data_IF_393409151448
#
_entry.id   IF_393409151448
#
_cell.length_a   1.000
_cell.length_b   1.000
_cell.length_c   1.000
_cell.angle_alpha   90.00
_cell.angle_beta   90.00
_cell.angle_gamma   90.00
#
_symmetry.space_group_name_H-M   'P 1'
#
loop_
_entity.id
_entity.type
_entity.pdbx_description
1 polymer ?
#
# COMPACT_ATOMS: atom_id res chain seq x y z
N UNK A 1 -41.42 -17.34 4.88
CA UNK A 1 -40.34 -17.26 3.55
C UNK A 1 -40.81 -17.42 2.31
N UNK A 2 -40.28 -15.91 1.65
CA UNK A 2 -41.02 -16.16 0.18
C UNK A 2 -40.00 -17.18 -0.68
N UNK A 3 -40.29 -17.66 -1.12
CA UNK A 3 -39.54 -18.24 -1.99
C UNK A 3 -39.51 -18.50 -3.43
N UNK A 4 -40.52 -17.30 -3.75
CA UNK A 4 -39.97 -16.86 -4.84
C UNK A 4 -38.63 -16.24 -5.10
N UNK A 5 -38.42 -15.58 -4.19
CA UNK A 5 -37.27 -14.59 -4.01
C UNK A 5 -36.16 -15.31 -4.03
N UNK A 6 -36.14 -16.64 -2.71
CA UNK A 6 -35.01 -17.64 -2.81
C UNK A 6 -34.75 -18.10 -4.28
N UNK A 7 -35.71 -18.56 -4.94
CA UNK A 7 -35.34 -19.52 -6.20
C UNK A 7 -34.56 -18.17 -7.28
N UNK A 8 -34.99 -16.80 -7.42
CA UNK A 8 -33.99 -16.14 -7.95
C UNK A 8 -32.59 -15.38 -7.63
N UNK A 9 -32.01 -16.43 -6.63
CA UNK A 9 -30.71 -15.80 -6.02
C UNK A 9 -30.18 -17.90 -5.86
N UNK A 10 -30.59 -18.73 -6.42
CA UNK A 10 -30.17 -19.67 -6.79
C UNK A 10 -29.76 -20.17 -8.32
N UNK A 11 -28.40 -20.71 -8.59
CA UNK A 11 -28.29 -20.65 -10.34
C UNK A 11 -27.46 -21.96 -10.29
N UNK A 12 -28.25 -23.21 -11.12
CA UNK A 12 -27.51 -24.23 -11.80
C UNK A 12 -26.23 -24.10 -12.74
N UNK A 13 -24.98 -24.58 -12.42
CA UNK A 13 -23.54 -24.94 -13.10
C UNK A 13 -24.13 -24.15 -14.85
N UNK A 14 -25.44 -24.51 -15.45
CA UNK A 14 -25.30 -23.74 -16.88
C UNK A 14 -26.21 -22.33 -16.36
N UNK A 15 -26.64 -21.93 -16.17
CA UNK A 15 -27.25 -20.30 -15.43
C UNK A 15 -26.03 -19.91 -14.54
N UNK A 16 -25.29 -20.66 -14.24
CA UNK A 16 -23.85 -20.05 -13.69
C UNK A 16 -23.28 -19.75 -14.50
N UNK A 17 -23.22 -20.15 -15.49
CA UNK A 17 -21.77 -20.60 -16.50
C UNK A 17 -22.18 -18.97 -17.35
N UNK A 18 -23.43 -18.89 -17.81
CA UNK A 18 -24.24 -18.12 -18.53
C UNK A 18 -24.18 -16.62 -18.21
N UNK A 19 -24.59 -16.60 -16.80
CA UNK A 19 -24.17 -15.30 -16.24
C UNK A 19 -22.71 -14.87 -16.11
N UNK A 20 -22.09 -15.49 -15.89
CA UNK A 20 -20.19 -15.28 -15.74
C UNK A 20 -19.61 -14.86 -16.58
N UNK A 21 -20.12 -15.34 -18.21
CA UNK A 21 -19.99 -15.25 -19.72
C UNK A 21 -18.76 -16.02 -20.05
N UNK A 22 -18.93 -17.30 -19.11
CA UNK A 22 -18.07 -18.41 -19.61
C UNK A 22 -18.89 -19.81 -20.03
N UNK A 23 -17.98 -21.00 -20.30
CA UNK A 23 -18.46 -22.46 -20.59
C UNK A 23 -18.73 -22.82 -19.08
N UNK A 24 -19.36 -24.05 -19.33
CA UNK A 24 -19.98 -24.80 -17.79
C UNK A 24 -17.92 -25.55 -17.81
N UNK A 25 -17.55 -25.93 -18.47
CA UNK A 25 -16.31 -26.18 -18.28
C UNK A 25 -15.22 -25.54 -17.72
N UNK A 26 -15.46 -24.40 -17.87
CA UNK A 26 -14.54 -23.89 -17.18
C UNK A 26 -15.09 -22.98 -16.32
N UNK A 27 -16.27 -22.96 -15.83
CA UNK A 27 -16.90 -23.02 -14.30
C UNK A 27 -16.21 -24.04 -13.63
N UNK A 28 -16.77 -25.47 -14.51
CA UNK A 28 -16.47 -26.59 -13.48
C UNK A 28 -14.53 -26.68 -13.11
N UNK A 29 -13.58 -26.06 -13.74
CA UNK A 29 -12.40 -25.71 -13.62
C UNK A 29 -12.26 -24.81 -12.45
N UNK A 30 -13.11 -23.60 -12.14
CA UNK A 30 -13.05 -22.85 -10.76
C UNK A 30 -13.55 -23.06 -9.91
N UNK A 31 -14.10 -24.25 -9.81
CA UNK A 31 -14.66 -24.65 -8.57
C UNK A 31 -13.60 -25.64 -7.93
N UNK A 32 -13.21 -26.41 -9.02
CA UNK A 32 -12.03 -27.27 -8.43
C UNK A 32 -10.55 -26.31 -8.07
N UNK A 33 -10.36 -25.52 -8.55
CA UNK A 33 -9.50 -24.61 -8.47
C UNK A 33 -10.13 -23.66 -6.71
N UNK A 34 -10.93 -23.64 -6.40
CA UNK A 34 -11.37 -23.43 -4.90
C UNK A 34 -11.97 -22.12 -5.00
N UNK A 35 -12.20 -21.13 -6.75
CA UNK A 35 -11.87 -19.91 -6.91
C UNK A 35 -13.76 -19.49 -6.96
N UNK A 36 -14.72 -20.52 -7.10
CA UNK A 36 -16.26 -20.08 -6.70
C UNK A 36 -16.27 -21.38 -5.72
N UNK A 37 -17.27 -20.59 -4.63
CA UNK A 37 -17.47 -21.71 -4.05
C UNK A 37 -19.29 -22.17 -4.02
N UNK A 38 -19.92 -23.29 -4.53
CA UNK A 38 -21.08 -23.95 -4.47
C UNK A 38 -21.50 -23.69 -3.19
N UNK A 39 -22.46 -23.38 -3.84
CA UNK A 39 -23.95 -23.65 -2.18
C UNK A 39 -23.93 -25.06 -2.06
N UNK A 40 -24.38 -25.76 -2.52
CA UNK A 40 -24.52 -27.42 -3.17
C UNK A 40 -23.95 -27.89 -4.21
N UNK A 41 -23.21 -28.94 -3.75
CA UNK A 41 -22.92 -30.17 -4.96
C UNK A 41 -23.13 -31.37 -4.58
N UNK A 42 -23.98 -32.36 -5.29
CA UNK A 42 -24.87 -33.31 -5.60
C UNK A 42 -24.41 -34.25 -6.95
N UNK A 43 -25.15 -35.70 -6.57
CA UNK A 43 -24.84 -36.20 -8.30
C UNK A 43 -26.15 -35.70 -8.93
N UNK A 44 -27.28 -34.86 -9.00
CA UNK A 44 -28.37 -33.86 -9.31
C UNK A 44 -27.49 -32.98 -9.64
N UNK A 45 -26.48 -32.47 -9.34
CA UNK A 45 -25.79 -31.01 -9.58
C UNK A 45 -25.43 -30.20 -9.10
N UNK A 46 -24.86 -28.78 -9.38
CA UNK A 46 -24.17 -28.10 -8.70
C UNK A 46 -24.66 -26.76 -8.49
N UNK A 47 -25.20 -26.74 -7.69
CA UNK A 47 -25.89 -24.75 -7.16
C UNK A 47 -24.79 -23.55 -6.76
N UNK A 48 -25.20 -22.91 -6.85
CA UNK A 48 -24.62 -21.28 -6.85
C UNK A 48 -25.33 -20.67 -6.26
N UNK A 49 -24.95 -19.37 -5.32
CA UNK A 49 -25.82 -18.34 -4.90
C UNK A 49 -25.36 -17.00 -5.57
N UNK A 50 -26.33 -16.29 -6.15
CA UNK A 50 -25.91 -15.04 -7.18
C UNK A 50 -24.71 -14.63 -6.64
N UNK A 51 -25.02 -13.87 -5.36
CA UNK A 51 -23.75 -13.65 -4.69
C UNK A 51 -22.32 -13.91 -4.64
N UNK A 52 -22.12 -14.98 -4.76
CA UNK A 52 -20.53 -15.62 -4.86
C UNK A 52 -20.64 -15.44 -6.67
N UNK A 53 -21.36 -15.81 -7.31
CA UNK A 53 -21.49 -14.94 -9.17
C UNK A 53 -21.16 -13.81 -9.43
N UNK A 54 -22.09 -12.66 -8.88
CA UNK A 54 -21.49 -11.29 -8.45
C UNK A 54 -20.28 -11.28 -8.13
N UNK A 55 -19.69 -11.69 -6.97
CA UNK A 55 -18.29 -11.59 -6.52
C UNK A 55 -17.30 -12.18 -7.79
N UNK A 56 -17.67 -13.09 -8.08
CA UNK A 56 -16.55 -13.53 -9.56
C UNK A 56 -17.21 -12.64 -10.76
N UNK A 57 -18.10 -12.67 -11.17
CA UNK A 57 -18.34 -11.68 -12.32
C UNK A 57 -17.43 -10.56 -12.17
N UNK A 58 -17.60 -9.61 -11.03
CA UNK A 58 -16.56 -8.29 -10.82
C UNK A 58 -15.47 -8.97 -11.16
N UNK A 59 -14.27 -9.74 -10.35
CA UNK A 59 -13.17 -10.38 -10.66
C UNK A 59 -12.79 -10.21 -12.14
N UNK A 60 -13.79 -10.87 -12.93
CA UNK A 60 -13.47 -11.34 -14.46
C UNK A 60 -13.66 -9.76 -15.05
N UNK A 61 -14.65 -9.03 -14.77
CA UNK A 61 -14.81 -7.49 -15.02
C UNK A 61 -13.63 -6.91 -15.54
N UNK A 62 -13.23 -6.71 -14.27
CA UNK A 62 -11.77 -6.39 -13.64
C UNK A 62 -10.74 -6.92 -14.70
N UNK A 63 -10.67 -8.34 -14.97
CA UNK A 63 -9.02 -9.27 -15.40
C UNK A 63 -9.60 -8.39 -17.20
N UNK A 64 -10.93 -8.40 -17.98
CA UNK A 64 -10.60 -7.86 -19.22
C UNK A 64 -10.72 -6.41 -19.50
N UNK A 65 -10.56 -5.57 -18.58
CA UNK A 65 -10.44 -4.40 -18.32
C UNK A 65 -8.85 -3.82 -18.21
N UNK A 66 -8.10 -4.68 -17.71
CA UNK A 66 -6.86 -5.00 -17.65
C UNK A 66 -6.29 -5.27 -18.62
N UNK A 67 -7.18 -5.87 -20.00
CA UNK A 67 -6.41 -6.44 -21.08
C UNK A 67 -6.42 -5.30 -22.28
N UNK A 68 -7.47 -4.42 -21.92
CA UNK A 68 -7.97 -3.41 -22.81
C UNK A 68 -7.43 -1.81 -22.32
N UNK A 69 -6.75 -1.86 -21.48
CA UNK A 69 -6.26 -0.84 -20.97
C UNK A 69 -5.14 -0.39 -20.84
N UNK A 70 -4.44 -1.42 -21.20
CA UNK A 70 -2.69 -1.76 -21.14
C UNK A 70 -2.16 -1.00 -22.43
N UNK A 71 -2.15 0.26 -22.46
CA UNK A 71 -1.13 1.06 -23.27
C UNK A 71 0.21 0.13 -23.04
N UNK A 72 0.75 -1.46 -23.98
CA UNK A 72 2.09 -1.69 -23.99
C UNK A 72 3.89 -0.75 -23.43
N UNK A 73 3.06 0.13 -22.99
CA UNK A 73 4.48 1.26 -22.42
C UNK A 73 5.58 0.43 -21.02
N UNK A 74 7.00 -0.07 -21.48
CA UNK A 74 7.39 -0.30 -20.58
C UNK A 74 8.21 1.09 -19.29
N UNK A 75 8.12 0.36 -18.17
CA UNK A 75 8.43 1.50 -17.34
C UNK A 75 9.74 1.89 -17.36
N UNK A 76 9.82 3.15 -17.83
CA UNK A 76 10.80 3.70 -18.15
C UNK A 76 11.65 4.68 -17.13
N UNK A 77 13.14 4.68 -16.70
CA UNK A 77 13.92 5.14 -16.08
C UNK A 77 14.17 6.69 -16.45
N UNK A 78 13.59 7.44 -16.46
CA UNK A 78 13.75 8.68 -17.09
C UNK A 78 13.57 9.93 -16.54
N UNK A 79 13.74 9.62 -15.25
CA UNK A 79 13.89 10.89 -14.16
C UNK A 79 14.92 10.40 -13.27
N UNK A 80 15.65 11.70 -12.76
CA UNK A 80 16.91 11.89 -11.75
C UNK A 80 16.32 10.88 -10.57
N UNK A 81 15.21 10.79 -10.02
CA UNK A 81 14.74 9.94 -8.82
C UNK A 81 14.67 8.56 -8.82
N UNK A 82 14.23 8.04 -10.30
CA UNK A 82 14.15 7.10 -10.91
C UNK A 82 15.89 6.26 -11.28
N UNK A 83 16.35 7.39 -11.82
CA UNK A 83 17.59 7.19 -11.44
C UNK A 83 18.96 6.59 -10.12
N UNK A 84 18.18 7.59 -9.78
CA UNK A 84 19.20 7.15 -8.03
C UNK A 84 18.84 6.56 -7.80
N UNK A 85 17.63 5.84 -7.22
CA UNK A 85 16.90 4.87 -6.86
C UNK A 85 17.65 3.27 -7.37
N UNK A 86 17.68 3.36 -8.85
CA UNK A 86 18.14 2.02 -9.42
C UNK A 86 19.84 2.10 -8.80
N UNK A 87 20.51 3.12 -8.87
CA UNK A 87 21.79 3.38 -8.78
C UNK A 87 22.06 2.98 -7.23
N UNK A 88 21.54 3.23 -6.32
CA UNK A 88 21.13 3.24 -4.79
C UNK A 88 20.88 1.18 -4.40
N UNK A 89 19.70 1.17 -5.08
CA UNK A 89 19.48 -0.71 -5.03
C UNK A 89 20.77 -1.35 -5.78
N UNK A 90 21.57 -0.44 -6.73
CA UNK A 90 22.46 -1.62 -7.53
C UNK A 90 24.03 -1.44 -6.20
N UNK A 91 24.16 -0.56 -5.57
CA UNK A 91 24.53 -0.29 -4.67
C UNK A 91 24.34 -1.39 -3.50
N UNK A 92 23.24 -1.33 -2.88
CA UNK A 92 22.53 -2.09 -1.66
C UNK A 92 23.19 -3.69 -1.90
N UNK A 93 22.72 -4.27 -2.98
CA UNK A 93 23.05 -5.58 -3.64
C UNK A 93 24.72 -5.98 -3.74
N UNK A 94 25.29 -4.65 -4.34
CA UNK A 94 26.76 -4.66 -4.49
C UNK A 94 27.73 -4.91 -2.99
N UNK A 95 27.35 -4.09 -2.34
CA UNK A 95 27.86 -3.90 -0.52
C UNK A 95 27.30 -4.98 0.12
N UNK A 96 26.15 -5.87 -0.34
CA UNK A 96 25.21 -6.17 0.61
C UNK A 96 24.82 -5.76 2.22
N UNK A 97 25.05 -4.43 1.57
CA UNK A 97 23.87 -3.19 2.84
C UNK A 97 22.53 -3.19 3.07
N UNK A 98 21.97 -2.54 4.50
CA UNK A 98 20.61 -2.22 4.37
C UNK A 98 21.23 -0.59 4.08
N UNK A 99 19.55 -0.04 4.07
CA UNK A 99 19.13 1.27 3.75
C UNK A 99 20.70 2.33 4.67
N UNK A 100 19.73 1.89 6.02
CA UNK A 100 20.37 2.36 6.85
C UNK A 100 22.10 2.46 6.74
N UNK A 101 23.07 1.67 6.54
CA UNK A 101 24.40 1.42 6.33
C UNK A 101 24.38 2.33 5.05
N UNK A 102 23.55 2.33 3.80
CA UNK A 102 24.35 2.78 2.91
C UNK A 102 23.96 4.02 2.86
N UNK A 103 23.09 4.61 2.97
CA UNK A 103 22.29 6.01 2.89
C UNK A 103 23.45 7.40 3.64
N UNK A 104 24.02 7.46 4.29
CA UNK A 104 25.20 7.90 5.43
C UNK A 104 26.26 8.21 3.78
N UNK A 105 26.69 7.07 3.13
CA UNK A 105 27.64 6.90 2.14
C UNK A 105 27.44 7.38 1.03
N UNK A 106 26.05 7.00 0.50
CA UNK A 106 25.25 7.94 -1.03
C UNK A 106 24.98 9.35 -0.44
N UNK A 107 24.65 9.90 0.62
CA UNK A 107 25.02 11.24 1.51
C UNK A 107 26.09 12.24 0.94
N UNK A 108 27.42 11.38 1.13
CA UNK A 108 28.95 11.69 1.19
C UNK A 108 29.07 11.70 -0.09
N UNK A 109 28.64 10.91 -0.83
CA UNK A 109 29.01 10.70 -2.29
C UNK A 109 28.12 11.66 -3.31
N UNK A 110 27.15 12.11 -2.54
CA UNK A 110 26.03 13.06 -3.44
C UNK A 110 26.83 14.44 -3.65
N UNK A 111 27.91 14.43 -2.29
CA UNK A 111 28.91 16.18 -2.33
C UNK A 111 29.83 16.36 -3.47
N UNK A 112 30.11 15.28 -3.69
CA UNK A 112 31.33 14.97 -4.83
C UNK A 112 30.94 14.92 -6.12
N UNK A 113 30.20 14.08 -6.47
CA UNK A 113 29.33 13.80 -7.77
C UNK A 113 27.52 13.77 -7.78
N UNK A 114 27.23 14.03 -9.10
CA UNK A 114 25.66 13.99 -9.03
C UNK A 114 25.38 12.15 -9.00
N UNK A 115 25.15 11.81 -8.18
CA UNK A 115 24.61 10.15 -8.02
C UNK A 115 23.42 10.24 -8.77
N UNK A 116 22.75 10.77 -9.55
CA UNK A 116 21.18 10.42 -10.26
C UNK A 116 21.98 9.88 -11.84
N UNK A 117 23.55 10.73 -12.14
CA UNK A 117 23.91 9.86 -13.02
C UNK A 117 24.05 8.07 -13.58
N UNK A 118 23.98 7.98 -14.84
CA UNK A 118 24.06 6.08 -14.44
C UNK A 118 25.37 5.54 -14.55
N UNK A 119 25.02 4.52 -13.68
CA UNK A 119 25.86 3.74 -13.52
C UNK A 119 26.47 2.64 -14.94
N UNK A 120 25.80 3.16 -15.80
CA UNK A 120 26.05 2.26 -17.17
C UNK A 120 27.22 3.22 -17.86
N UNK A 121 27.40 4.46 -17.49
CA UNK A 121 28.53 5.58 -17.73
C UNK A 121 29.56 5.15 -17.34
N UNK A 122 30.98 4.95 -17.78
CA UNK A 122 32.42 3.98 -17.42
C UNK A 122 33.10 5.40 -16.32
N UNK A 123 32.67 6.33 -16.50
CA UNK A 123 33.16 7.14 -15.63
C UNK A 123 32.31 7.49 -14.28
N UNK A 124 31.18 7.47 -14.58
CA UNK A 124 30.28 7.49 -13.05
C UNK A 124 30.99 6.13 -12.32
N UNK A 125 30.59 4.75 -13.14
CA UNK A 125 31.18 3.50 -12.45
C UNK A 125 32.50 3.74 -11.89
N UNK A 126 33.58 4.24 -12.27
CA UNK A 126 34.80 4.50 -11.77
C UNK A 126 34.76 5.07 -10.64
N UNK A 127 34.45 6.25 -10.42
CA UNK A 127 33.69 7.03 -9.12
C UNK A 127 33.59 6.30 -8.08
N UNK A 128 32.45 5.58 -8.41
CA UNK A 128 31.31 4.85 -7.74
C UNK A 128 32.51 3.44 -7.19
N UNK A 129 33.17 3.01 -8.06
CA UNK A 129 34.04 2.13 -7.26
C UNK A 129 35.47 2.34 -6.46
N UNK A 130 35.86 3.36 -6.84
CA UNK A 130 36.90 3.91 -5.89
C UNK A 130 36.51 4.35 -4.59
N UNK A 131 35.52 5.31 -4.54
CA UNK A 131 34.37 5.36 -3.37
C UNK A 131 34.12 4.54 -2.91
N UNK A 132 33.48 3.35 -3.43
CA UNK A 132 33.37 2.05 -2.07
C UNK A 132 33.86 0.74 -2.02
N UNK A 133 35.42 0.95 -2.73
CA UNK A 133 36.42 0.39 -2.63
C UNK A 133 36.01 -1.51 -3.32
N UNK A 134 35.32 -0.93 -4.54
CA UNK A 134 34.45 -2.22 -5.47
C UNK A 134 34.98 -2.11 -6.51
N UNK A 135 35.33 -3.34 -7.25
CA UNK A 135 35.19 -3.77 -8.58
C UNK A 135 34.55 -2.83 -9.68
N UNK A 136 34.89 -2.32 -10.31
CA UNK A 136 33.34 -1.64 -11.55
C UNK A 136 33.00 -2.89 -12.52
N UNK A 137 33.62 -4.19 -12.48
CA UNK A 137 33.03 -4.93 -13.36
C UNK A 137 31.58 -5.56 -12.34
N UNK A 138 31.75 -5.72 -11.06
CA UNK A 138 30.82 -6.16 -10.35
C UNK A 138 29.62 -5.14 -9.94
N UNK A 139 30.18 -3.66 -10.03
CA UNK A 139 28.65 -3.04 -10.17
C UNK A 139 28.35 -2.70 -11.61
N UNK A 140 28.92 -2.82 -12.74
CA UNK A 140 28.59 -2.91 -14.04
C UNK A 140 27.26 -4.31 -13.81
N UNK A 141 27.71 -5.55 -13.67
CA UNK A 141 27.12 -6.44 -13.65
C UNK A 141 25.55 -6.55 -12.52
N UNK A 142 25.86 -6.13 -11.66
CA UNK A 142 24.82 -5.84 -10.48
C UNK A 142 23.81 -4.73 -10.97
N UNK A 143 24.55 -4.07 -11.77
CA UNK A 143 23.71 -2.63 -12.43
C UNK A 143 22.32 -3.34 -13.31
N UNK A 144 22.81 -4.10 -14.40
CA UNK A 144 21.91 -5.04 -15.09
C UNK A 144 20.81 -5.71 -14.76
N UNK A 145 21.31 -6.11 -13.57
CA UNK A 145 20.09 -7.25 -12.87
C UNK A 145 19.17 -6.24 -12.35
N UNK A 146 19.48 -5.51 -11.44
CA UNK A 146 18.70 -4.39 -10.86
C UNK A 146 17.90 -3.50 -12.25
N UNK A 147 18.41 -2.78 -13.26
CA UNK A 147 17.96 -2.43 -14.29
C UNK A 147 16.94 -3.47 -15.01
N UNK A 148 17.21 -4.30 -15.04
CA UNK A 148 16.07 -5.72 -15.59
C UNK A 148 14.80 -5.64 -14.40
N UNK A 149 15.32 -5.41 -13.40
CA UNK A 149 14.20 -5.46 -12.01
C UNK A 149 13.44 -4.16 -12.15
N UNK A 150 13.65 -3.11 -12.60
CA UNK A 150 12.97 -2.04 -12.74
C UNK A 150 12.52 -2.13 -13.92
N UNK A 151 12.50 -2.35 -14.73
CA UNK A 151 11.90 -2.43 -16.58
C UNK A 151 10.86 -3.11 -16.18
N UNK A 152 10.66 -4.23 -14.98
CA UNK A 152 9.23 -4.78 -14.77
C UNK A 152 8.25 -4.13 -14.23
N UNK A 153 8.93 -2.96 -13.93
CA UNK A 153 7.98 -1.92 -12.43
C UNK A 153 6.64 -1.71 -14.04
N UNK A 154 4.90 -1.96 -12.87
CA UNK A 154 4.17 -0.90 -13.89
C UNK A 154 4.62 0.40 -14.60
N UNK A 155 4.32 0.51 -15.77
CA UNK A 155 4.78 1.85 -16.38
C UNK A 155 4.01 2.93 -15.93
N UNK A 156 2.44 3.06 -14.80
CA UNK A 156 2.33 3.66 -13.86
C UNK A 156 2.73 3.93 -12.24
N UNK A 157 3.93 2.73 -11.99
CA UNK A 157 4.22 2.69 -11.17
C UNK A 157 5.28 4.28 -10.48
N UNK A 158 5.54 4.71 -9.60
CA UNK A 158 6.29 5.46 -9.14
C UNK A 158 7.06 5.87 -8.26
N UNK A 159 8.22 6.08 -8.29
CA UNK A 159 8.95 6.20 -6.99
C UNK A 159 9.58 7.85 -6.42
N UNK A 160 9.41 7.61 -5.28
CA UNK A 160 9.21 8.77 -4.30
C UNK A 160 10.44 9.00 -3.39
N UNK A 161 10.98 10.27 -3.37
CA UNK A 161 12.58 10.17 -2.85
C UNK A 161 12.21 11.09 -1.72
N UNK A 162 12.79 10.72 0.01
CA UNK A 162 12.57 11.50 0.85
C UNK A 162 12.97 12.68 0.51
N UNK A 163 12.59 14.02 0.68
CA UNK A 163 12.54 15.35 0.83
C UNK A 163 12.05 15.65 -0.57
N UNK A 164 11.70 15.40 -1.07
CA UNK A 164 10.84 15.40 -2.54
C UNK A 164 9.46 15.93 -2.03
N UNK A 165 8.86 16.90 -2.64
CA UNK A 165 7.64 17.43 -2.27
C UNK A 165 6.38 16.83 -2.40
N UNK A 166 6.19 15.44 -2.99
CA UNK A 166 5.71 14.35 -2.76
C UNK A 166 5.89 13.15 -1.48
N UNK A 167 6.44 13.36 -1.25
CA UNK A 167 6.92 12.44 0.09
C UNK A 167 5.77 12.87 0.96
N UNK A 168 5.07 11.67 1.62
CA UNK A 168 4.13 11.75 2.86
C UNK A 168 4.55 12.50 4.22
N UNK A 169 4.32 13.49 4.46
CA UNK A 169 4.51 14.52 5.08
C UNK A 169 4.09 14.03 6.73
N UNK A 170 3.69 13.19 6.89
CA UNK A 170 3.66 12.29 8.24
C UNK A 170 4.80 11.69 8.32
N UNK A 171 5.32 10.53 7.60
CA UNK A 171 6.01 9.55 7.64
C UNK A 171 7.57 10.52 7.67
N UNK A 172 7.55 11.57 6.72
CA UNK A 172 8.84 12.13 6.66
C UNK A 172 9.43 12.62 8.37
N UNK A 173 8.49 12.70 9.62
CA UNK A 173 8.68 13.21 10.63
C UNK A 173 9.43 12.04 11.50
N UNK A 174 9.62 10.81 10.75
CA UNK A 174 9.89 9.56 11.43
C UNK A 174 11.58 8.91 10.72
N UNK A 175 11.87 8.34 11.86
CA UNK A 175 13.63 8.04 12.16
C UNK A 175 13.11 7.00 10.80
N UNK A 176 11.77 6.01 10.58
CA UNK A 176 11.43 5.12 9.80
C UNK A 176 11.51 5.40 8.31
N UNK A 177 11.43 7.01 8.09
CA UNK A 177 11.66 7.47 6.53
C UNK A 177 12.50 6.70 5.55
N UNK A 178 11.91 5.90 4.83
CA UNK A 178 13.08 4.93 3.84
C UNK A 178 13.12 6.37 2.37
N UNK A 179 14.36 6.26 2.20
CA UNK A 179 15.15 6.73 1.40
C UNK A 179 14.26 7.15 -0.35
N UNK A 180 13.92 6.03 -0.22
CA UNK A 180 12.71 5.97 -1.48
C UNK A 180 11.41 4.91 -1.09
N UNK A 181 10.33 5.95 -1.61
CA UNK A 181 9.01 5.04 -1.50
C UNK A 181 8.62 4.68 -2.87
N UNK A 182 8.21 3.31 -3.17
CA UNK A 182 7.40 2.44 -4.69
C UNK A 182 6.19 2.73 -4.64
N UNK A 183 5.29 2.97 -5.36
CA UNK A 183 3.94 3.26 -4.86
C UNK A 183 3.32 3.06 -6.69
N UNK A 184 2.03 2.27 -6.69
CA UNK A 184 1.43 1.74 -7.30
C UNK A 184 -0.44 2.07 -7.27
N UNK A 185 -1.32 2.90 -7.39
CA UNK A 185 -2.68 3.54 -7.38
C UNK A 185 -2.82 4.80 -7.21
N UNK A 186 -3.55 4.87 -6.04
CA UNK A 186 -3.97 6.87 -6.23
C UNK A 186 -2.69 7.28 -5.29
N UNK A 187 -1.87 7.79 -6.01
CA UNK A 187 -0.67 8.86 -5.00
C UNK A 187 -1.31 9.74 -4.21
N UNK A 188 -2.38 10.63 -4.11
CA UNK A 188 -3.11 11.37 -3.69
C UNK A 188 -3.09 11.03 -1.89
N UNK A 189 -3.88 9.58 -1.81
CA UNK A 189 -3.84 9.06 -0.78
C UNK A 189 -2.46 9.25 0.20
N UNK A 190 -1.34 9.27 -0.21
CA UNK A 190 -0.14 9.71 0.80
C UNK A 190 -0.41 10.74 1.27
N UNK A 191 -1.03 12.01 1.29
CA UNK A 191 -1.74 13.28 1.11
C UNK A 191 -2.20 13.25 2.26
N UNK A 192 -3.25 12.44 2.80
CA UNK A 192 -4.60 12.06 3.33
C UNK A 192 -4.71 12.64 4.72
N UNK A 193 -5.07 13.30 5.63
CA UNK A 193 -4.61 13.22 6.83
C UNK A 193 -4.98 12.35 8.17
N UNK A 194 -6.08 11.78 7.67
CA UNK A 194 -6.76 10.81 8.35
C UNK A 194 -6.68 9.38 8.31
N UNK A 195 -5.77 8.79 8.97
CA UNK A 195 -5.39 7.64 8.30
C UNK A 195 -5.09 7.05 9.87
N UNK A 196 -5.65 5.82 9.51
CA UNK A 196 -5.62 4.59 10.80
C UNK A 196 -5.17 3.38 10.29
N UNK A 197 -4.01 2.86 11.24
CA UNK A 197 -3.16 1.52 11.09
C UNK A 197 -4.26 0.46 11.73
N UNK A 198 -5.25 -0.70 10.86
CA UNK A 198 -5.70 -1.80 11.31
C UNK A 198 -4.54 -3.10 11.27
N UNK A 199 -4.46 -3.48 12.34
CA UNK A 199 -3.80 -4.83 12.19
C UNK A 199 -3.57 -5.60 13.56
N UNK A 200 -3.34 -6.84 13.16
CA UNK A 200 -3.86 -8.25 14.13
C UNK A 200 -3.02 -9.45 13.70
N UNK A 201 -3.67 -9.89 14.40
CA UNK A 201 -3.01 -11.94 13.81
C UNK A 201 -3.37 -12.24 12.90
N UNK A 202 -3.05 -13.21 12.25
CA UNK A 202 -2.90 -14.04 10.73
C UNK A 202 -3.39 -14.63 10.99
N UNK A 203 -3.86 -15.20 11.84
CA UNK A 203 -4.60 -16.78 12.27
C UNK A 203 -6.26 -15.97 13.42
N UNK A 204 -6.67 -14.44 13.18
CA UNK A 204 -7.91 -14.27 13.74
C UNK A 204 -8.86 -14.81 14.10
N UNK A 205 -9.56 -14.63 15.45
CA UNK A 205 -10.63 -15.39 15.29
C UNK A 205 -12.18 -14.62 14.29
N UNK A 206 -12.83 -15.21 13.78
CA UNK A 206 -14.25 -14.99 13.31
C UNK A 206 -14.44 -13.69 14.37
N UNK A 207 -14.76 -13.61 15.60
CA UNK A 207 -15.41 -12.67 16.37
C UNK A 207 -14.99 -11.34 16.11
N UNK A 208 -13.25 -11.22 15.63
CA UNK A 208 -12.11 -9.78 16.16
C UNK A 208 -12.18 -9.36 14.39
N UNK A 209 -12.27 -10.95 12.97
CA UNK A 209 -12.90 -10.21 12.00
C UNK A 209 -14.02 -9.32 11.68
N UNK A 210 -15.10 -9.82 12.44
CA UNK A 210 -16.09 -9.28 12.69
C UNK A 210 -15.78 -7.91 12.92
N UNK A 211 -15.11 -7.54 14.00
CA UNK A 211 -15.21 -6.78 14.85
C UNK A 211 -14.17 -5.46 13.82
N UNK A 212 -12.97 -6.16 13.39
CA UNK A 212 -12.22 -5.26 12.17
C UNK A 212 -13.13 -4.78 10.96
N UNK A 213 -14.41 -5.52 10.60
CA UNK A 213 -15.13 -5.42 9.80
C UNK A 213 -15.79 -3.80 9.71
N UNK A 214 -16.59 -3.70 11.26
CA UNK A 214 -17.32 -2.99 11.73
C UNK A 214 -16.49 -1.46 12.04
N UNK A 215 -15.09 -1.96 12.81
CA UNK A 215 -14.44 -0.82 13.11
C UNK A 215 -13.92 -0.05 11.42
N UNK A 216 -13.57 -1.27 10.30
CA UNK A 216 -12.80 -0.69 8.97
C UNK A 216 -14.11 0.13 8.71
N UNK A 217 -15.47 -0.35 8.71
CA UNK A 217 -17.01 0.37 7.61
C UNK A 217 -17.29 1.61 8.84
N UNK A 218 -16.58 1.98 10.37
CA UNK A 218 -17.23 2.91 10.89
C UNK A 218 -16.03 4.04 10.08
N UNK A 219 -14.78 3.58 9.63
CA UNK A 219 -13.38 4.87 9.85
C UNK A 219 -13.89 5.25 8.08
N UNK A 220 -13.85 4.08 7.35
CA UNK A 220 -14.53 4.46 5.63
C UNK A 220 -15.58 5.48 5.82
N UNK A 221 -16.72 5.36 6.75
CA UNK A 221 -18.17 6.30 6.55
C UNK A 221 -17.39 7.49 6.92
N UNK A 222 -16.57 7.85 7.85
CA UNK A 222 -16.07 9.06 8.48
C UNK A 222 -14.89 9.64 7.58
N UNK A 223 -14.46 9.15 6.66
CA UNK A 223 -13.53 9.23 5.30
C UNK A 223 -12.10 9.47 6.08
N UNK A 224 -12.03 8.37 6.92
CA UNK A 224 -10.72 7.89 7.43
C UNK A 224 -10.07 6.96 6.43
N UNK A 225 -9.19 6.75 6.13
CA UNK A 225 -8.75 5.94 5.60
C UNK A 225 -8.00 4.72 6.43
N UNK A 226 -8.01 3.65 5.92
CA UNK A 226 -7.46 2.15 6.31
C UNK A 226 -6.26 2.23 6.18
N UNK A 227 -4.86 1.68 6.88
CA UNK A 227 -3.83 1.33 6.36
C UNK A 227 -3.60 0.18 7.16
N UNK A 228 -2.84 -0.65 6.61
CA UNK A 228 -2.47 -2.12 6.53
C UNK A 228 -2.13 -2.77 5.88
N UNK A 229 -1.24 -3.80 6.58
CA UNK A 229 0.34 -4.87 6.21
C UNK A 229 -0.61 -5.84 4.98
N UNK A 230 -1.75 -6.03 4.58
CA UNK A 230 -2.16 -6.65 3.55
C UNK A 230 -1.82 -8.47 4.07
N UNK A 231 -1.30 -8.42 5.25
CA UNK A 231 -1.19 -10.44 5.71
C UNK A 231 -2.51 -10.58 5.89
N UNK A 232 -2.68 -12.17 5.64
CA UNK A 232 -4.06 -12.95 6.40
C UNK A 232 -4.45 -12.38 7.62
N UNK A 233 -5.79 -12.70 7.71
CA UNK A 233 -6.28 -12.33 9.08
C UNK A 233 -6.78 -10.79 8.79
N UNK A 234 -6.37 -10.12 10.32
CA UNK A 234 -6.74 -8.64 10.38
C UNK A 234 -7.03 -7.79 9.09
N UNK A 235 -5.47 -7.78 8.71
CA UNK A 235 -5.15 -6.88 7.75
C UNK A 235 -5.76 -6.97 6.16
N UNK A 236 -5.99 -8.39 5.81
CA UNK A 236 -6.93 -8.54 4.37
C UNK A 236 -8.03 -8.21 4.97
N UNK A 237 -8.77 -8.44 6.05
CA UNK A 237 -10.30 -8.38 6.22
C UNK A 237 -10.49 -6.87 6.42
N UNK A 238 -9.55 -5.98 6.51
CA UNK A 238 -10.12 -4.47 6.72
C UNK A 238 -9.75 -4.09 5.73
N UNK A 239 -8.86 -4.67 4.60
CA UNK A 239 -8.78 -3.74 2.86
C UNK A 239 -9.93 -4.55 2.22
N UNK A 240 -10.31 -5.80 2.36
CA UNK A 240 -11.67 -6.00 1.78
C UNK A 240 -13.12 -5.28 2.24
N UNK A 241 -13.22 -5.13 3.60
CA UNK A 241 -14.14 -4.04 4.00
C UNK A 241 -14.35 -2.90 3.38
N UNK A 242 -12.86 -2.09 3.15
CA UNK A 242 -12.60 -1.10 2.44
C UNK A 242 -13.19 -0.83 1.30
N UNK A 243 -12.66 -1.79 0.02
CA UNK A 243 -13.18 -2.13 -0.82
C UNK A 243 -13.78 -2.02 -1.71
N UNK A 244 -15.10 -3.66 -0.68
CA UNK A 244 -16.39 -3.30 -0.72
C UNK A 244 -17.14 -2.23 -0.86
N UNK A 245 -16.74 -1.43 0.27
CA UNK A 245 -17.83 -0.05 0.58
C UNK A 245 -17.08 0.98 -0.62
N UNK A 246 -16.49 0.56 -1.48
CA UNK A 246 -16.22 1.91 -1.63
C UNK A 246 -15.22 3.14 -1.29
N UNK A 247 -14.43 2.28 -0.44
CA UNK A 247 -13.67 3.03 0.81
C UNK A 247 -11.96 3.02 0.22
N UNK A 248 -11.75 4.29 0.39
CA UNK A 248 -10.55 3.96 0.17
C UNK A 248 -9.02 3.41 1.14
N UNK A 249 -7.97 2.98 1.04
CA UNK A 249 -7.73 1.81 1.45
C UNK A 249 -6.02 1.76 0.92
N UNK A 250 -4.99 1.89 2.06
CA UNK A 250 -3.48 2.37 1.82
C UNK A 250 -3.19 0.71 2.15
N UNK A 251 -2.11 0.10 1.36
CA UNK A 251 -1.68 -1.32 1.74
C UNK A 251 -0.62 -1.33 1.43
N UNK A 252 0.47 -0.96 2.82
CA UNK A 252 1.47 -1.23 3.06
C UNK A 252 2.63 -2.49 2.81
N UNK A 253 3.27 -3.09 1.68
CA UNK A 253 3.83 -4.43 1.87
C UNK A 253 4.86 -5.13 1.97
N UNK A 254 5.00 -5.53 2.77
CA UNK A 254 6.89 -6.12 2.99
C UNK A 254 7.51 -7.04 1.91
N UNK A 255 7.19 -6.60 0.49
CA UNK A 255 7.65 -6.86 -1.10
C UNK A 255 7.68 -6.09 -1.72
N UNK A 256 8.89 -6.07 -2.70
CA UNK A 256 8.66 -4.81 -3.96
C UNK A 256 7.12 -5.09 -4.92
N UNK A 257 7.15 -4.20 -5.24
CA UNK A 257 5.84 -3.67 -6.29
C UNK A 257 5.62 -5.21 -7.02
N UNK A 258 6.31 -5.98 -7.57
CA UNK A 258 6.41 -7.21 -8.75
C UNK A 258 6.10 -8.32 -8.13
N UNK A 259 5.75 -8.37 -6.76
CA UNK A 259 5.70 -9.55 -5.81
C UNK A 259 3.97 -9.77 -5.12
N UNK A 260 3.45 -10.08 -5.32
CA UNK A 260 2.16 -10.85 -4.41
C UNK A 260 2.50 -11.74 -3.23
N UNK A 261 2.42 -11.16 -2.02
CA UNK A 261 2.51 -11.79 -1.02
C UNK A 261 1.82 -11.39 0.25
N UNK A 262 1.06 -12.28 0.96
CA UNK A 262 0.56 -13.94 0.83
C UNK A 262 -0.01 -13.79 -0.53
N UNK A 263 0.12 -15.30 -1.57
CA UNK A 263 -0.50 -15.53 -2.47
C UNK A 263 -1.61 -15.53 -2.83
N UNK A 264 -2.22 -15.56 -1.48
CA UNK A 264 -4.04 -15.94 -1.47
C UNK A 264 -4.86 -14.48 -1.31
N UNK A 265 -3.64 -13.37 -1.34
CA UNK A 265 -4.38 -11.96 -1.08
C UNK A 265 -3.82 -11.32 -2.59
N UNK A 266 -3.14 -11.34 -3.57
CA UNK A 266 -2.75 -11.34 -5.18
C UNK A 266 -3.91 -10.55 -5.23
N UNK A 267 -5.23 -10.83 -5.48
CA UNK A 267 -6.58 -10.43 -6.03
C UNK A 267 -6.60 -9.00 -5.56
N UNK A 268 -6.92 -9.21 -3.97
CA UNK A 268 -6.65 -8.19 -2.91
C UNK A 268 -5.77 -7.10 -3.41
N UNK A 269 -4.80 -7.30 -2.94
CA UNK A 269 -3.74 -6.32 -3.95
C UNK A 269 -3.89 -5.65 -5.13
N UNK A 270 -4.19 -6.57 -5.96
CA UNK A 270 -4.41 -5.90 -7.29
C UNK A 270 -5.49 -5.09 -7.16
N UNK A 271 -6.68 -5.58 -7.08
CA UNK A 271 -7.98 -3.96 -6.36
C UNK A 271 -7.84 -2.98 -5.84
N UNK A 272 -6.74 -3.18 -4.77
CA UNK A 272 -6.21 -1.72 -4.14
C UNK A 272 -5.05 -1.21 -4.99
N UNK A 273 -4.46 -1.58 -5.80
CA UNK A 273 -3.63 -0.73 -7.20
C UNK A 273 -4.33 -0.51 -7.66
N UNK A 274 -5.74 -0.55 -8.17
CA UNK A 274 -6.81 0.15 -8.88
C UNK A 274 -7.35 1.54 -8.20
N UNK A 275 -7.62 1.00 -7.06
CA UNK A 275 -9.28 1.89 -6.35
C UNK A 275 -8.47 2.42 -4.68
N UNK A 276 -7.57 2.04 -4.79
CA UNK A 276 -6.89 2.69 -3.27
C UNK A 276 -5.29 3.08 -3.96
N UNK A 277 -4.07 2.41 -2.74
CA UNK A 277 -2.68 2.87 -3.18
C UNK A 277 -1.77 1.64 -2.14
N UNK A 278 -0.89 0.94 -2.78
CA UNK A 278 0.07 0.00 -2.38
C UNK A 278 1.04 1.02 -2.58
N UNK A 279 1.98 0.39 -1.23
CA UNK A 279 3.11 1.16 -0.86
C UNK A 279 4.38 -0.16 -0.40
N UNK A 280 5.40 0.13 -0.73
CA UNK A 280 6.41 -0.23 -0.54
C UNK A 280 7.55 0.65 -0.42
N UNK A 281 8.54 -0.09 0.86
CA UNK A 281 9.97 0.98 0.68
C UNK A 281 10.86 0.12 0.18
N UNK A 282 10.70 -1.18 -0.36
CA UNK A 282 11.90 -2.13 -1.21
C UNK A 282 11.72 -2.00 -2.36
N UNK A 283 13.36 -1.73 -3.25
CA UNK A 283 13.47 -2.15 -4.42
C UNK A 283 12.82 -3.23 -5.05
N UNK A 284 12.49 -3.01 -6.52
CA UNK A 284 12.31 -3.89 -7.00
C UNK A 284 13.36 -5.07 -7.34
N UNK A 285 14.67 -5.05 -7.51
CA UNK A 285 16.29 -5.43 -7.46
C UNK A 285 16.57 -6.03 -6.28
N UNK A 286 15.90 -5.45 -5.10
CA UNK A 286 15.83 -6.57 -3.66
C UNK A 286 15.27 -7.48 -3.34
N UNK A 287 15.50 -9.05 -2.92
CA UNK A 287 15.08 -10.28 -2.86
C UNK A 287 14.07 -10.09 -1.73
N UNK A 288 13.35 -10.54 -1.01
CA UNK A 288 12.29 -10.44 -0.20
C UNK A 288 12.80 -11.29 0.85
N UNK A 289 13.18 -10.67 2.12
CA UNK A 289 13.80 -11.38 3.13
C UNK A 289 12.93 -10.99 4.43
N UNK A 290 13.19 -12.33 4.88
CA UNK A 290 11.82 -12.37 6.56
C UNK A 290 11.48 -10.82 7.08
N UNK A 291 12.96 -10.64 7.62
CA UNK A 291 13.33 -9.30 8.00
C UNK A 291 12.12 -7.66 7.50
N UNK A 292 11.99 -7.58 6.44
CA UNK A 292 11.10 -6.88 5.16
C UNK A 292 9.91 -6.52 6.23
N UNK A 293 8.98 -7.69 6.65
CA UNK A 293 7.72 -7.59 7.14
C UNK A 293 7.70 -6.84 8.43
N UNK A 294 8.81 -6.75 9.37
CA UNK A 294 8.56 -5.97 10.43
C UNK A 294 9.33 -4.69 10.38
N UNK A 295 10.59 -4.69 9.58
CA UNK A 295 10.58 -2.93 9.08
C UNK A 295 9.51 -2.53 8.32
N UNK A 296 8.93 -3.03 7.69
CA UNK A 296 8.00 -2.32 6.74
C UNK A 296 6.60 -1.56 7.99
N UNK A 297 6.61 -2.07 8.96
CA UNK A 297 5.56 -1.49 10.15
C UNK A 297 5.75 -0.23 10.46
N UNK A 298 7.16 0.51 10.44
CA UNK A 298 7.55 1.39 10.55
C UNK A 298 6.95 2.35 9.47
N UNK A 299 6.95 1.94 8.17
CA UNK A 299 6.53 2.98 7.42
C UNK A 299 5.11 2.70 7.77
N UNK A 300 4.31 1.41 7.48
CA UNK A 300 3.04 1.49 7.95
C UNK A 300 2.10 2.39 9.25
N UNK A 301 3.03 2.40 10.56
CA UNK A 301 2.77 3.04 11.60
C UNK A 301 3.52 4.77 11.36
N UNK A 302 4.29 5.24 10.76
CA UNK A 302 4.86 6.78 9.78
C UNK A 302 3.99 6.94 8.75
N UNK A 303 2.81 6.48 7.99
CA UNK A 303 1.78 6.80 7.60
C UNK A 303 0.59 7.21 8.02
N UNK A 304 0.14 6.68 9.69
CA UNK A 304 -1.01 6.76 10.22
C UNK A 304 -0.99 7.41 11.42
N UNK A 305 -1.74 8.31 11.71
CA UNK A 305 -2.26 8.80 12.45
C UNK A 305 -2.38 7.81 14.21
N UNK A 306 -2.99 6.83 14.42
CA UNK A 306 -3.08 5.81 15.14
C UNK A 306 -3.06 4.51 14.60
N UNK A 307 -2.83 3.86 15.63
CA UNK A 307 -2.71 2.05 15.14
C UNK A 307 -3.67 1.39 16.33
N UNK A 308 -4.36 1.27 15.52
CA UNK A 308 -5.62 0.16 16.59
C UNK A 308 -5.17 -1.29 16.20
N UNK A 309 -5.04 -2.21 17.65
CA UNK A 309 -4.58 -3.34 17.42
C UNK A 309 -5.68 -4.31 17.68
N UNK A 310 -6.24 -4.89 16.64
CA UNK A 310 -7.69 -5.94 16.58
C UNK A 310 -7.58 -7.07 17.92
N UNK A 311 -6.91 -7.67 17.30
CA UNK A 311 -6.63 -9.07 17.68
C UNK A 311 -4.85 -9.51 17.78
N UNK A 312 -4.23 -9.70 19.39
CA UNK A 312 -2.81 -10.47 18.52
C UNK A 312 -2.52 -11.11 20.21
N UNK A 313 -1.94 -12.13 19.97
CA UNK A 313 -0.97 -13.34 21.12
C UNK A 313 0.53 -12.52 21.23
N UNK A 314 0.91 -13.05 22.21
CA UNK A 314 2.03 -12.18 22.54
C UNK A 314 3.33 -12.17 21.81
N UNK A 315 3.59 -13.20 20.99
CA UNK A 315 4.50 -12.70 20.01
C UNK A 315 4.38 -12.11 18.73
N UNK A 316 3.07 -11.58 18.56
CA UNK A 316 2.63 -11.29 17.23
C UNK A 316 3.13 -10.18 16.96
N UNK A 317 3.17 -10.13 15.34
CA UNK A 317 3.97 -8.79 14.48
C UNK A 317 3.46 -7.74 14.92
N UNK A 318 1.54 -7.86 15.22
CA UNK A 318 0.93 -6.83 15.29
C UNK A 318 1.89 -5.83 16.56
N UNK A 319 2.43 -6.26 17.45
CA UNK A 319 3.09 -5.84 18.65
C UNK A 319 4.23 -4.82 18.08
N UNK A 320 4.82 -5.63 17.02
CA UNK A 320 6.16 -4.64 16.44
C UNK A 320 5.28 -3.13 15.93
N UNK A 321 4.48 -3.39 14.94
CA UNK A 321 3.80 -2.04 14.79
C UNK A 321 3.35 -1.16 15.63
N UNK A 322 2.82 -1.19 17.31
CA UNK A 322 2.55 -0.54 18.33
C UNK A 322 4.16 -0.37 18.91
N UNK A 323 4.83 -0.82 18.70
CA UNK A 323 6.49 -0.34 19.15
C UNK A 323 6.71 0.52 18.17
N UNK A 324 6.37 0.94 17.21
CA UNK A 324 6.85 1.74 16.50
C UNK A 324 5.81 3.04 16.44
N UNK A 325 4.74 2.32 16.47
CA UNK A 325 3.88 3.66 16.75
C UNK A 325 4.09 4.63 18.09
N UNK A 326 4.40 3.88 19.34
CA UNK A 326 5.29 4.59 20.44
C UNK A 326 6.05 5.65 19.97
N UNK A 327 7.42 4.75 19.31
CA UNK A 327 8.21 5.46 19.19
C UNK A 327 8.36 6.91 18.07
N UNK A 328 7.25 6.50 17.14
CA UNK A 328 6.89 7.36 16.31
C UNK A 328 5.58 8.84 17.45
N UNK A 329 5.18 8.44 18.41
CA UNK A 329 4.61 9.49 19.00
C UNK A 329 3.29 9.51 18.32
N UNK A 330 2.85 7.98 18.10
CA UNK A 330 1.56 7.98 17.15
C UNK A 330 0.03 6.96 18.30
N UNK A 331 -0.89 7.38 18.51
CA UNK A 331 -1.64 6.88 19.00
C UNK A 331 -1.86 5.55 19.22
N UNK A 332 -2.02 4.39 20.40
CA UNK A 332 -2.06 3.33 19.90
C UNK A 332 -3.19 2.87 21.23
N UNK A 333 -4.68 2.23 20.09
CA UNK A 333 -6.14 1.92 20.67
C UNK A 333 -5.88 0.60 20.69
N UNK A 334 -6.35 0.05 21.70
CA UNK A 334 -6.52 -1.44 21.98
C UNK A 334 -8.24 -1.50 22.48
N UNK A 335 -8.70 -2.53 22.19
CA UNK A 335 -10.20 -3.17 22.30
C UNK A 335 -10.08 -3.38 23.93
N UNK A 336 -10.89 -2.70 24.61
CA UNK A 336 -11.01 -3.50 26.00
C UNK A 336 -11.16 -4.40 26.61
N UNK A 337 -12.02 -4.94 25.30
CA UNK A 337 -12.21 -6.70 25.79
C UNK A 337 -10.74 -7.48 26.19
N UNK A 338 -9.47 -6.86 25.44
CA UNK A 338 -8.32 -7.93 25.29
C UNK A 338 -7.63 -7.18 26.88
N UNK A 339 -8.26 -6.68 27.61
CA UNK A 339 -7.56 -6.16 28.90
C UNK A 339 -8.26 -7.63 29.40
N UNK A 340 -9.45 -8.24 29.30
CA UNK A 340 -10.27 -9.33 30.28
C UNK A 340 -9.38 -10.66 30.07
N UNK A 341 -8.83 -10.58 28.86
CA UNK A 341 -8.01 -12.04 28.50
C UNK A 341 -6.76 -12.26 29.18
N UNK A 342 -7.06 -13.36 30.26
CA UNK A 342 -6.27 -13.59 31.15
C UNK A 342 -5.15 -14.35 30.42
N UNK A 343 -5.07 -14.72 29.35
CA UNK A 343 -4.61 -15.87 28.52
C UNK A 343 -2.93 -14.69 28.06
N UNK A 344 -3.41 -13.38 28.19
CA UNK A 344 -2.36 -12.46 27.49
C UNK A 344 -2.11 -11.23 28.42
N UNK A 345 -0.55 -10.65 28.15
CA UNK A 345 0.25 -9.92 28.88
C UNK A 345 -0.10 -7.92 28.03
N UNK A 346 0.09 -8.70 27.35
CA UNK A 346 0.65 -7.60 25.83
C UNK A 346 -0.47 -6.06 26.37
N UNK A 347 -1.62 -6.33 26.73
CA UNK A 347 -2.53 -5.17 26.68
C UNK A 347 -2.46 -4.38 27.98
N UNK A 348 -1.89 -4.44 29.17
CA UNK A 348 -1.58 -3.92 30.25
C UNK A 348 -0.41 -3.51 30.09
N UNK A 349 0.22 -4.40 29.43
CA UNK A 349 1.60 -3.59 29.16
C UNK A 349 1.56 -2.28 28.28
N UNK A 350 1.34 -2.14 27.29
CA UNK A 350 0.95 -1.45 26.00
C UNK A 350 0.23 -0.12 26.60
N UNK A 351 -0.86 -0.27 27.64
CA UNK A 351 -1.49 0.62 28.27
C UNK A 351 -0.47 1.36 29.55
N UNK A 352 -0.15 1.07 30.00
CA UNK A 352 1.36 1.47 30.93
C UNK A 352 2.32 2.62 29.83
N UNK A 353 2.32 2.09 28.71
CA UNK A 353 3.18 3.04 27.55
C UNK A 353 2.40 3.43 27.34
N UNK A 354 0.93 3.98 27.25
CA UNK A 354 0.47 5.44 26.74
C UNK A 354 -0.87 4.87 25.94
N UNK A 355 -0.80 3.19 25.37
CA UNK A 355 -1.90 3.01 25.04
C UNK A 355 -3.39 3.25 25.26
N UNK A 356 -4.34 3.16 24.66
CA UNK A 356 -5.50 3.70 25.05
C UNK A 356 -6.68 2.81 25.08
N UNK A 357 -7.23 2.58 25.40
CA UNK A 357 -8.65 1.64 25.28
C UNK A 357 -9.90 2.27 24.26
N UNK A 358 -10.29 1.22 23.87
CA UNK A 358 -11.76 1.52 23.41
C UNK A 358 -12.61 0.67 23.24
N UNK A 359 -14.00 0.88 23.42
CA UNK A 359 -15.22 -0.25 23.00
C UNK A 359 -15.85 -0.47 21.64
N UNK A 360 -15.89 1.00 21.53
CA UNK A 360 -16.56 1.28 19.81
C UNK A 360 -15.97 1.67 19.01
N UNK A 361 -16.31 1.29 18.13
CA UNK A 361 -15.61 2.37 16.72
C UNK A 361 -15.95 4.16 16.69
N UNK A 362 -16.90 4.16 17.58
CA UNK A 362 -16.72 5.93 17.67
C UNK A 362 -15.92 6.44 18.52
N UNK A 363 -15.70 5.60 19.99
CA UNK A 363 -14.61 6.00 20.77
C UNK A 363 -13.56 6.23 20.04
N UNK A 364 -13.02 5.21 18.92
CA UNK A 364 -11.87 5.83 17.74
C UNK A 364 -11.78 6.45 16.97
N UNK A 365 -12.74 7.18 16.68
CA UNK A 365 -12.95 8.43 16.14
C UNK A 365 -13.09 9.64 16.75
N UNK A 366 -13.60 9.79 17.83
CA UNK A 366 -13.24 10.71 19.15
C UNK A 366 -11.70 10.45 19.25
N UNK A 367 -11.17 9.91 19.86
CA UNK A 367 -9.94 9.66 20.22
C UNK A 367 -8.86 10.80 19.03
N UNK A 368 -8.99 10.35 17.89
CA UNK A 368 -8.18 11.05 16.82
C UNK A 368 -8.26 11.92 16.61
N UNK A 369 -9.73 12.65 16.86
CA UNK A 369 -9.96 14.25 16.64
C UNK A 369 -9.95 14.91 18.02
N UNK A 370 -9.90 13.86 19.25
CA UNK A 370 -8.58 14.76 20.58
C UNK A 370 -7.26 14.68 20.19
N UNK A 371 -6.38 14.04 19.31
CA UNK A 371 -5.65 13.80 19.42
C UNK A 371 -4.58 15.43 18.37
N UNK A 372 -3.32 15.85 19.54
CA UNK A 372 -2.72 16.68 18.87
C UNK A 372 -2.01 16.95 17.36
N UNK A 373 -1.41 15.53 17.15
CA UNK A 373 -0.92 15.18 15.78
C UNK A 373 -2.07 15.31 14.49
N UNK A 374 -3.30 15.25 15.00
CA UNK A 374 -4.40 15.94 13.80
C UNK A 374 -4.87 17.27 13.85
N UNK A 375 -4.59 17.74 15.12
CA UNK A 375 -5.31 19.46 15.27
C UNK A 375 -3.78 20.81 15.59
N UNK A 376 -2.42 20.20 15.08
CA UNK A 376 -1.51 20.68 14.39
C UNK A 376 -1.66 22.23 13.69
N UNK A 377 -1.56 23.52 14.09
CA UNK A 377 -1.51 24.52 13.06
C UNK A 377 -0.98 24.08 11.59
N UNK A 378 0.27 24.02 11.82
CA UNK A 378 1.45 23.14 10.85
C UNK A 378 0.87 22.69 9.44
N UNK A 379 -0.07 22.47 9.59
CA UNK A 379 -0.76 21.30 8.14
C UNK A 379 -1.31 22.52 7.29
N UNK A 380 -1.59 23.91 7.82
CA UNK A 380 -2.19 25.13 6.95
C UNK A 380 -1.37 25.44 6.19
N UNK A 381 0.04 25.75 6.64
CA UNK A 381 0.79 26.21 6.09
C UNK A 381 1.98 25.52 4.98
N UNK A 382 1.39 24.04 5.14
CA UNK A 382 1.84 23.33 4.14
C UNK A 382 1.16 22.93 3.36
N UNK A 383 -0.17 23.17 2.79
CA UNK A 383 -1.03 23.16 1.81
C UNK A 383 -1.14 24.38 1.29
N UNK A 384 -0.97 25.53 2.11
CA UNK A 384 -0.93 26.73 1.58
C UNK A 384 0.85 27.21 0.36
N UNK A 385 1.79 26.24 1.08
CA UNK A 385 2.72 26.55 0.27
C UNK A 385 2.48 25.66 -1.08
N UNK A 386 2.27 24.53 -1.05
CA UNK A 386 2.19 23.10 -2.19
C UNK A 386 1.09 24.15 -2.90
N UNK A 387 -0.14 24.65 -2.22
CA UNK A 387 -0.68 25.18 -3.40
C UNK A 387 -0.42 26.34 -3.91
N UNK A 388 0.54 27.22 -3.37
CA UNK A 388 0.95 28.60 -4.02
C UNK A 388 2.36 28.15 -5.31
N UNK A 389 2.74 26.82 -4.73
CA UNK A 389 4.26 25.97 -5.46
C UNK A 389 3.57 25.30 -6.91
N UNK A 390 2.06 24.86 -6.44
CA UNK A 390 1.46 24.30 -8.19
C UNK A 390 0.87 25.50 -9.27
N UNK A 391 0.68 26.56 -8.20
CA UNK A 391 0.22 27.68 -8.98
C UNK A 391 1.09 28.77 -9.89
N UNK A 392 2.33 28.48 -9.36
CA UNK A 392 3.51 29.16 -9.65
C UNK A 392 4.45 27.97 -10.69
N UNK A 393 4.26 26.99 -10.36
CA UNK A 393 4.60 26.17 -11.76
C UNK A 393 3.88 26.05 -12.79
N UNK A 394 2.63 26.14 -12.46
CA UNK A 394 1.47 26.17 -13.45
C UNK A 394 2.12 27.52 -14.87
N UNK A 395 1.97 28.86 -13.79
CA UNK A 395 2.14 30.14 -14.27
C UNK A 395 3.48 29.90 -15.09
N UNK A 396 4.48 28.74 -14.69
CA UNK A 396 5.78 29.18 -15.60
C UNK A 396 5.72 28.01 -16.63
N UNK A 397 4.75 27.42 -16.77
CA UNK A 397 4.01 26.53 -17.47
C UNK A 397 4.02 27.34 -18.94
N UNK A 398 2.66 27.87 -18.33
CA UNK A 398 2.20 28.69 -19.29
C UNK A 398 2.65 30.08 -20.08
N UNK A 399 3.47 30.48 -19.49
CA UNK A 399 4.92 31.56 -20.02
C UNK A 399 5.95 31.14 -21.33
N UNK A 400 6.11 29.59 -20.55
CA UNK A 400 7.00 28.60 -21.72
C UNK A 400 6.06 28.36 -22.97
N UNK A 401 4.79 28.03 -22.91
CA UNK A 401 3.79 27.61 -23.60
C UNK A 401 3.49 28.96 -24.55
N UNK A 402 3.73 29.92 -24.03
CA UNK A 402 2.72 30.83 -24.33
C UNK A 402 3.18 31.43 -25.80
N UNK A 403 4.38 31.31 -26.13
CA UNK A 403 5.00 31.65 -27.40
C UNK A 403 4.73 31.37 -28.83
N UNK A 404 3.19 30.49 -28.79
CA UNK A 404 2.97 30.09 -30.01
C UNK A 404 1.49 29.27 -29.97
N UNK A 405 0.56 30.18 -29.17
CA UNK A 405 -0.59 30.05 -29.52
C UNK A 405 -1.78 31.27 -29.42
N UNK A 406 -2.50 31.49 -30.48
CA UNK A 406 -3.71 32.79 -30.32
C UNK A 406 -4.82 32.09 -29.33
N UNK A 407 -4.82 32.34 -28.60
CA UNK A 407 -5.96 32.17 -27.69
C UNK A 407 -7.83 32.84 -28.07
N UNK A 408 -8.47 31.88 -28.33
CA UNK A 408 -9.81 32.39 -28.63
C UNK A 408 -10.08 32.89 -27.02
N UNK A 409 -10.91 34.13 -26.54
CA UNK A 409 -11.87 33.93 -25.43
C UNK A 409 -12.94 33.18 -25.81
N UNK A 410 -13.03 32.85 -24.51
CA UNK A 410 -14.34 31.67 -24.27
C UNK A 410 -14.35 33.10 -22.95
N UNK A 411 -15.66 33.61 -22.86
CA UNK A 411 -16.62 34.35 -21.81
C UNK A 411 -17.20 32.60 -20.32
N UNK A 412 -16.90 33.37 -19.52
CA UNK A 412 -17.32 32.57 -17.83
C UNK A 412 -18.00 33.96 -17.59
N UNK A 413 -19.19 33.87 -17.74
CA UNK A 413 -20.43 34.83 -17.22
C UNK A 413 -20.95 33.73 -15.78
N UNK A 414 -20.76 34.22 -14.88
CA UNK A 414 -21.15 34.42 -13.49
C UNK A 414 -21.83 32.58 -12.85
#
# INVERSE_FOLDING_TARGET
MDYSKLAKELYFSKEAAEFLGITVQRLNQLVHEGKIKPLKKNSSGTIFHIHELELRKEEMLIFDEVKEGGKNGMFEIDTRTKQEALNFATMMNVLSYTENKLEPLFDTLSQKIDIAKSLAQEEICTVYAEFFKVKSERIKEEYQVAYKAFTQLHPTDEIIKRGNKDYPPLLLKTEQAPRFLYIRGKKSLLFEKRTVALVGSRNASDAAKENTRRVAEALGRNGIIVVSGLAKGIDVTAHITALRNGYNTIAVIGTNLNQYYPKENREVQKEIEKKGLVVSQFSPANKTQRWFFPLRNGVMSGLSLATVIMEAGETSGALKQADFALKQNRLILIPEKALEMSTITWPARYVKRGAETVRTPKDIISKLSESSIYNSPEKEQYIQGNLEDFLQERETIVEKEGTNVRLSTVELEA
#
